data_IF_651452238023
#
_entry.id   IF_651452238023
#
_cell.length_a   1.000
_cell.length_b   1.000
_cell.length_c   1.000
_cell.angle_alpha   90.00
_cell.angle_beta   90.00
_cell.angle_gamma   90.00
#
_symmetry.space_group_name_H-M   'P 1'
#
loop_
_entity.id
_entity.type
_entity.pdbx_description
1 polymer ?
#
# COMPACT_ATOMS: atom_id res chain seq x y z
N UNK A 1 4.58 9.94 -56.46
CA UNK A 1 3.59 10.63 -55.21
C UNK A 1 2.34 9.63 -55.21
N UNK A 2 2.15 9.16 -53.77
CA UNK A 2 2.25 9.46 -52.45
C UNK A 2 2.42 8.24 -51.46
N UNK A 3 3.11 8.34 -50.90
CA UNK A 3 3.86 7.35 -50.02
C UNK A 3 3.94 8.11 -48.22
N UNK A 4 3.72 9.31 -48.09
CA UNK A 4 4.24 10.02 -47.40
C UNK A 4 3.22 10.37 -45.72
N UNK A 5 1.54 9.57 -46.52
CA UNK A 5 0.54 10.46 -45.49
C UNK A 5 0.13 9.44 -44.29
N UNK A 6 0.45 7.70 -44.55
CA UNK A 6 0.63 6.73 -43.08
C UNK A 6 0.59 6.96 -42.03
N UNK A 7 2.51 7.04 -42.58
CA UNK A 7 3.46 7.08 -40.59
C UNK A 7 3.08 8.27 -40.35
N UNK A 8 2.09 10.06 -40.40
CA UNK A 8 2.14 10.86 -39.49
C UNK A 8 0.95 10.33 -38.61
N UNK A 9 -0.02 9.75 -39.67
CA UNK A 9 -1.34 9.59 -38.43
C UNK A 9 -0.21 8.34 -37.69
N UNK A 10 -0.33 7.52 -37.89
CA UNK A 10 -0.22 6.59 -36.61
C UNK A 10 0.86 7.43 -35.29
N UNK A 11 1.83 8.14 -35.57
CA UNK A 11 2.29 8.69 -34.70
C UNK A 11 1.20 9.91 -33.66
N UNK A 12 0.49 10.74 -34.52
CA UNK A 12 -0.65 11.32 -33.98
C UNK A 12 -1.30 10.86 -33.33
N UNK A 13 -1.79 9.22 -33.37
CA UNK A 13 -2.65 8.62 -32.76
C UNK A 13 -2.22 7.73 -31.19
N UNK A 14 -0.83 7.69 -31.17
CA UNK A 14 -0.40 7.09 -29.78
C UNK A 14 0.49 8.16 -29.27
N UNK A 15 0.44 9.44 -29.62
CA UNK A 15 0.21 10.68 -28.70
C UNK A 15 -0.99 11.33 -28.34
N UNK A 16 -1.68 10.86 -28.68
CA UNK A 16 -2.98 11.25 -28.69
C UNK A 16 -3.76 10.19 -27.13
N UNK A 17 -3.07 9.03 -27.41
CA UNK A 17 -3.78 8.08 -26.27
C UNK A 17 -2.24 8.12 -24.94
N UNK A 18 -1.30 8.34 -25.13
CA UNK A 18 -0.60 8.51 -23.76
C UNK A 18 -1.32 9.94 -23.21
N UNK A 19 -1.20 10.98 -23.92
CA UNK A 19 -1.53 12.19 -23.72
C UNK A 19 -2.52 11.75 -22.53
N UNK A 20 -4.34 10.92 -23.16
CA UNK A 20 -5.22 10.84 -22.30
C UNK A 20 -5.24 9.89 -21.30
N UNK A 21 -4.00 8.89 -21.53
CA UNK A 21 -3.80 7.95 -20.54
C UNK A 21 -2.90 9.02 -18.92
N UNK A 22 -2.15 9.87 -19.23
CA UNK A 22 -1.97 10.26 -18.67
C UNK A 22 -2.68 11.53 -18.15
N UNK A 23 -3.87 12.33 -18.28
CA UNK A 23 -4.68 13.00 -17.62
C UNK A 23 -5.48 11.90 -16.81
N UNK A 24 -5.75 10.55 -17.46
CA UNK A 24 -6.66 9.64 -16.36
C UNK A 24 -6.21 9.66 -14.70
N UNK A 25 -4.96 9.53 -14.76
CA UNK A 25 -4.26 8.97 -13.68
C UNK A 25 -4.11 10.30 -12.53
N UNK A 26 -4.23 11.24 -13.34
CA UNK A 26 -4.31 12.58 -12.06
C UNK A 26 -5.53 12.83 -12.19
N UNK A 27 -6.70 12.49 -12.49
CA UNK A 27 -7.93 12.43 -12.15
C UNK A 27 -8.53 11.99 -10.86
N UNK A 28 -7.69 10.68 -10.88
CA UNK A 28 -8.28 9.83 -9.64
C UNK A 28 -7.74 9.91 -8.36
N UNK A 29 -6.90 10.59 -8.48
CA UNK A 29 -6.15 11.17 -7.06
C UNK A 29 -6.95 12.49 -6.76
N UNK A 30 -7.53 12.94 -7.43
CA UNK A 30 -8.28 13.91 -6.54
C UNK A 30 -10.50 14.27 -5.97
N UNK A 31 -10.48 12.66 -5.85
CA UNK A 31 -11.20 12.63 -5.45
C UNK A 31 -11.31 12.24 -3.82
N UNK A 32 -10.74 12.17 -3.25
CA UNK A 32 -10.45 11.36 -2.02
C UNK A 32 -10.13 12.60 -0.83
N UNK A 33 -9.76 14.09 -0.68
CA UNK A 33 -9.55 14.61 0.14
C UNK A 33 -9.84 15.45 0.39
N UNK A 34 -11.65 15.58 0.90
CA UNK A 34 -12.44 16.80 1.65
C UNK A 34 -12.29 16.34 3.11
N UNK A 35 -11.08 16.81 3.71
CA UNK A 35 -11.48 16.65 5.22
C UNK A 35 -11.62 18.04 5.83
N UNK A 36 -12.93 18.31 6.06
CA UNK A 36 -13.11 19.68 6.98
C UNK A 36 -12.11 20.11 8.16
N UNK A 37 -12.47 21.46 8.24
CA UNK A 37 -11.30 21.68 9.50
C UNK A 37 -12.47 21.64 10.67
N UNK A 38 -12.17 21.05 11.80
CA UNK A 38 -12.87 21.10 12.82
C UNK A 38 -12.57 22.31 13.95
N UNK A 39 -13.29 23.05 14.00
CA UNK A 39 -13.11 24.73 15.06
C UNK A 39 -13.30 24.09 16.23
N UNK A 40 -12.04 24.00 17.38
CA UNK A 40 -12.73 23.93 18.49
C UNK A 40 -11.69 25.04 19.75
N UNK A 41 -12.78 26.57 20.12
CA UNK A 41 -12.31 27.37 21.08
C UNK A 41 -12.42 26.72 22.19
N UNK A 42 -11.52 26.79 23.29
CA UNK A 42 -11.33 26.37 24.19
C UNK A 42 -10.55 27.40 25.08
N UNK A 43 -10.92 28.38 25.10
CA UNK A 43 -10.59 29.67 26.60
C UNK A 43 -10.35 28.99 27.85
N UNK A 44 -10.09 29.18 28.52
CA UNK A 44 -9.64 29.23 30.18
C UNK A 44 -8.24 29.38 30.63
N UNK A 45 -8.10 30.34 31.07
CA UNK A 45 -7.13 31.06 31.87
C UNK A 45 -7.43 30.39 33.28
N UNK A 46 -5.85 30.15 33.63
CA UNK A 46 -5.47 30.13 35.45
C UNK A 46 -3.88 30.38 35.92
N UNK A 47 -3.94 31.28 36.34
CA UNK A 47 -2.49 31.80 37.15
C UNK A 47 -2.86 30.85 38.65
N UNK A 48 -1.30 30.91 39.21
CA UNK A 48 -0.98 30.61 40.23
C UNK A 48 0.44 30.64 40.74
N UNK A 49 1.06 31.71 40.71
CA UNK A 49 1.80 31.88 42.03
C UNK A 49 3.44 30.98 42.00
N UNK A 50 4.01 31.97 42.34
CA UNK A 50 5.73 31.44 42.31
C UNK A 50 5.89 30.89 44.29
N UNK A 51 7.12 30.75 44.81
CA UNK A 51 7.75 30.64 45.79
C UNK A 51 8.83 30.09 45.38
N UNK A 52 10.33 30.12 45.16
CA UNK A 52 11.05 31.61 46.50
C UNK A 52 12.59 30.38 47.05
N UNK A 53 13.55 30.68 46.59
CA UNK A 53 14.95 31.05 47.11
C UNK A 53 15.68 29.41 47.78
N UNK A 54 16.82 29.80 48.17
CA UNK A 54 18.27 29.58 48.91
C UNK A 54 18.60 28.59 49.06
N UNK A 55 19.92 28.37 49.21
CA UNK A 55 21.21 28.99 48.92
C UNK A 55 22.57 28.40 49.77
N UNK A 56 23.71 28.67 49.56
CA UNK A 56 24.81 28.32 49.83
C UNK A 56 25.60 27.23 49.81
N UNK A 57 27.19 27.08 49.46
CA UNK A 57 28.53 27.84 49.37
C UNK A 57 29.39 27.29 48.98
N UNK A 58 30.57 27.60 48.64
CA UNK A 58 31.98 27.81 48.19
C UNK A 58 32.93 26.65 48.64
N UNK A 59 33.84 25.86 47.68
CA UNK A 59 35.33 26.66 47.69
C UNK A 59 36.11 26.17 46.61
N UNK A 60 37.30 27.14 46.25
CA UNK A 60 38.45 27.02 45.35
C UNK A 60 39.32 26.84 44.80
N UNK A 61 40.17 26.78 43.91
CA UNK A 61 41.05 26.82 43.12
C UNK A 61 41.48 26.09 42.16
N UNK A 62 42.06 26.21 41.33
CA UNK A 62 43.59 26.24 40.56
C UNK A 62 43.09 26.20 39.05
N UNK A 63 43.78 27.19 38.31
CA UNK A 63 44.02 27.66 37.12
C UNK A 63 44.33 26.64 35.66
N UNK A 64 43.84 26.70 34.68
CA UNK A 64 44.64 26.38 33.76
C UNK A 64 44.05 26.99 31.99
N UNK A 65 44.33 27.62 31.45
CA UNK A 65 44.01 28.36 30.31
C UNK A 65 43.99 27.32 29.13
N UNK A 66 42.65 26.68 28.82
CA UNK A 66 42.13 26.09 27.75
C UNK A 66 41.12 26.88 27.31
N UNK A 67 41.38 27.23 25.73
CA UNK A 67 40.64 27.65 24.31
C UNK A 67 38.96 27.49 24.62
N UNK A 68 38.56 28.56 24.77
CA UNK A 68 37.35 28.81 24.49
C UNK A 68 36.54 28.18 23.43
N UNK A 69 35.24 26.97 24.05
CA UNK A 69 35.04 26.57 22.74
C UNK A 69 33.60 27.65 23.30
N UNK A 70 33.21 28.52 21.98
CA UNK A 70 32.08 29.29 22.08
C UNK A 70 30.90 28.76 22.17
N UNK A 71 30.21 28.59 23.03
CA UNK A 71 28.89 27.91 23.72
C UNK A 71 28.14 28.84 22.75
N UNK A 72 27.34 28.05 22.40
CA UNK A 72 26.42 28.90 21.57
C UNK A 72 25.23 28.85 22.60
N UNK A 73 24.24 29.75 23.35
CA UNK A 73 23.37 29.29 24.11
C UNK A 73 22.11 28.36 23.19
N UNK A 74 22.34 27.12 23.70
CA UNK A 74 21.30 26.55 22.89
C UNK A 74 19.73 27.26 23.84
N UNK A 75 18.81 28.25 22.93
CA UNK A 75 17.95 28.42 23.00
C UNK A 75 16.87 26.50 22.77
N UNK A 76 16.61 26.96 24.07
CA UNK A 76 15.55 25.26 24.13
C UNK A 76 14.58 26.17 23.52
N UNK A 77 14.68 26.05 21.96
CA UNK A 77 13.01 26.23 21.06
C UNK A 77 12.45 24.76 21.96
N UNK A 78 11.03 25.50 22.12
CA UNK A 78 10.37 24.65 22.59
C UNK A 78 10.24 23.36 21.61
N UNK A 79 10.43 22.11 22.09
CA UNK A 79 9.79 20.96 21.15
C UNK A 79 8.39 21.24 21.17
N UNK A 80 8.59 21.24 19.85
CA UNK A 80 7.30 21.05 19.03
C UNK A 80 6.96 19.62 18.75
N UNK A 81 5.83 19.53 18.44
CA UNK A 81 5.69 17.72 18.16
C UNK A 81 5.84 17.41 16.27
N UNK A 82 6.68 16.11 16.67
CA UNK A 82 6.70 15.85 15.10
C UNK A 82 5.83 15.07 14.60
N UNK A 83 4.94 15.95 14.07
CA UNK A 83 3.57 16.27 13.00
C UNK A 83 3.78 15.73 11.83
N UNK A 84 2.65 14.74 11.36
CA UNK A 84 2.53 14.49 10.12
C UNK A 84 2.49 15.79 9.26
N UNK A 85 3.24 16.33 7.97
CA UNK A 85 3.04 17.21 7.29
C UNK A 85 2.88 16.32 5.84
N UNK A 86 2.31 17.51 5.13
CA UNK A 86 2.49 17.53 3.39
C UNK A 86 3.13 18.06 2.76
N UNK A 87 4.26 17.62 1.97
CA UNK A 87 5.44 18.49 1.55
C UNK A 87 5.15 19.13 0.64
N UNK A 88 5.71 20.17 -0.35
CA UNK A 88 5.38 20.65 -1.23
C UNK A 88 5.25 19.85 -2.95
N UNK A 89 6.00 18.39 -2.66
CA UNK A 89 5.87 17.31 -3.70
C UNK A 89 4.95 16.52 -3.10
N UNK A 90 3.95 16.94 -2.84
CA UNK A 90 2.88 15.65 -2.00
C UNK A 90 2.88 14.70 -1.61
N UNK A 91 4.62 14.22 -1.13
CA UNK A 91 5.02 13.14 -0.25
C UNK A 91 4.24 14.02 1.00
N UNK A 92 3.89 12.54 2.13
CA UNK A 92 3.87 13.11 3.28
C UNK A 92 5.25 12.98 4.16
N UNK A 93 5.40 13.64 5.10
CA UNK A 93 6.98 14.15 5.85
C UNK A 93 6.60 14.10 7.51
N UNK A 94 7.52 14.30 7.75
CA UNK A 94 7.42 14.72 9.33
C UNK A 94 8.03 15.84 9.65
N UNK A 95 6.73 16.48 10.49
CA UNK A 95 7.26 18.12 11.08
C UNK A 95 8.75 18.45 11.59
N UNK A 96 9.82 18.67 11.43
CA UNK A 96 10.96 18.85 12.05
C UNK A 96 11.97 19.98 11.89
N UNK A 97 12.66 20.66 12.76
CA UNK A 97 13.79 21.57 12.15
C UNK A 97 14.62 21.10 11.36
N UNK A 98 14.97 22.04 10.21
CA UNK A 98 15.90 21.93 9.07
C UNK A 98 17.02 21.69 9.58
N UNK A 99 17.69 21.96 10.48
CA UNK A 99 19.17 20.97 11.25
C UNK A 99 18.87 19.76 11.14
N UNK A 100 18.12 19.08 11.85
CA UNK A 100 17.71 18.00 12.15
C UNK A 100 17.32 16.65 10.72
N UNK A 101 16.44 17.85 10.06
CA UNK A 101 15.67 16.87 9.28
C UNK A 101 17.02 16.46 7.70
N UNK A 102 18.18 17.49 7.97
CA UNK A 102 19.45 17.98 7.38
C UNK A 102 20.37 16.44 7.71
N UNK A 103 20.65 16.55 9.07
CA UNK A 103 22.08 15.96 10.20
C UNK A 103 21.09 14.26 9.59
N UNK A 104 19.47 14.19 9.35
CA UNK A 104 19.05 13.04 9.26
C UNK A 104 18.74 12.44 7.95
N UNK A 105 19.61 13.34 7.28
CA UNK A 105 19.62 13.27 5.84
C UNK A 105 18.37 12.99 4.89
N UNK A 106 17.45 13.52 5.42
CA UNK A 106 16.23 14.24 5.16
C UNK A 106 15.93 14.81 3.84
N UNK A 107 15.03 15.28 3.36
CA UNK A 107 14.76 16.14 2.58
C UNK A 107 13.53 17.17 2.85
N UNK A 108 14.32 18.73 3.07
CA UNK A 108 12.94 20.06 3.32
C UNK A 108 12.09 20.01 2.17
N UNK A 109 11.06 20.03 2.49
CA UNK A 109 9.79 20.01 1.01
C UNK A 109 8.69 21.01 1.61
N UNK A 110 9.21 21.99 2.08
CA UNK A 110 8.29 23.42 2.22
C UNK A 110 8.23 23.32 3.82
N UNK A 111 7.73 24.34 4.69
CA UNK A 111 7.27 25.00 5.80
C UNK A 111 6.37 24.19 6.15
N UNK A 112 6.40 23.61 7.57
CA UNK A 112 5.06 23.03 7.93
C UNK A 112 4.83 23.44 9.33
N UNK A 113 5.44 24.36 10.13
CA UNK A 113 5.25 25.43 10.80
C UNK A 113 4.63 26.85 10.61
N UNK A 114 3.61 27.50 11.15
CA UNK A 114 3.73 29.22 11.03
C UNK A 114 3.99 29.47 12.35
N UNK A 115 4.74 28.95 13.62
CA UNK A 115 5.08 29.72 14.65
C UNK A 115 6.85 30.01 14.16
N UNK A 116 7.19 29.35 13.49
CA UNK A 116 8.96 29.66 13.26
C UNK A 116 8.89 28.89 11.44
N UNK A 117 10.09 29.51 11.34
CA UNK A 117 10.23 30.10 10.03
C UNK A 117 11.45 28.33 10.07
N UNK A 118 11.98 27.93 10.89
CA UNK A 118 13.11 26.58 10.92
C UNK A 118 12.16 25.40 10.64
N UNK A 119 11.09 25.30 10.89
CA UNK A 119 10.59 23.90 10.99
C UNK A 119 9.83 23.45 9.79
N UNK A 120 10.49 22.14 8.98
CA UNK A 120 10.19 21.99 7.41
C UNK A 120 9.73 20.95 7.62
N UNK A 121 8.87 20.30 6.81
CA UNK A 121 8.35 19.18 6.19
C UNK A 121 9.46 18.11 5.42
N UNK A 122 10.21 17.46 6.52
CA UNK A 122 11.02 16.37 6.62
C UNK A 122 10.58 15.27 6.02
N UNK A 123 10.79 14.41 4.88
CA UNK A 123 10.74 13.45 3.72
C UNK A 123 12.47 12.68 4.04
N UNK A 124 11.98 11.20 4.13
CA UNK A 124 12.78 10.37 3.98
C UNK A 124 13.03 9.72 2.90
N UNK A 125 14.39 9.75 1.79
CA UNK A 125 14.26 8.96 0.88
C UNK A 125 15.72 7.95 1.24
N UNK A 126 15.25 7.09 0.87
CA UNK A 126 16.29 5.69 0.60
C UNK A 126 16.26 4.86 -0.86
N UNK A 127 17.31 4.34 -0.56
CA UNK A 127 17.72 3.31 -2.17
C UNK A 127 18.13 2.52 -1.41
N UNK A 128 18.44 0.86 -2.81
CA UNK A 128 19.26 0.40 -2.66
C UNK A 128 20.16 0.31 -1.07
N UNK A 129 20.37 -0.94 -0.51
CA UNK A 129 21.32 -1.26 0.93
C UNK A 129 20.86 -0.13 1.78
N UNK A 130 20.32 0.71 1.67
CA UNK A 130 19.86 1.28 3.17
C UNK A 130 18.94 0.47 4.20
N UNK A 131 19.67 1.79 5.06
CA UNK A 131 18.34 1.04 6.46
C UNK A 131 17.60 2.45 6.89
N UNK A 132 17.03 2.20 7.79
CA UNK A 132 15.67 3.26 7.96
C UNK A 132 15.53 3.12 9.84
N UNK A 133 15.41 4.06 10.98
CA UNK A 133 14.68 3.84 11.57
C UNK A 133 13.63 4.70 11.94
N UNK A 134 13.21 5.97 10.75
CA UNK A 134 12.47 7.01 10.76
C UNK A 134 11.32 6.87 10.18
N UNK A 135 10.13 7.33 10.32
CA UNK A 135 8.87 6.69 9.94
C UNK A 135 8.44 7.59 8.43
N UNK A 136 7.90 7.50 7.84
CA UNK A 136 7.34 7.89 6.40
C UNK A 136 8.18 7.99 5.93
N UNK A 137 9.19 6.38 5.56
CA UNK A 137 10.47 6.84 4.67
C UNK A 137 10.11 6.19 3.61
N UNK A 138 10.18 6.43 2.22
CA UNK A 138 10.38 6.29 0.93
C UNK A 138 10.87 5.33 0.54
N UNK A 139 11.25 4.29 -0.16
CA UNK A 139 11.97 3.66 -0.82
C UNK A 139 11.93 2.96 -1.99
N UNK A 140 13.23 3.81 -3.07
CA UNK A 140 12.73 3.72 -4.32
C UNK A 140 13.76 3.04 -5.39
N UNK A 141 13.50 2.38 -6.31
CA UNK A 141 14.73 2.04 -7.34
C UNK A 141 16.26 2.87 -7.57
N UNK A 142 17.41 2.41 -7.96
CA UNK A 142 18.22 3.55 -8.40
C UNK A 142 17.47 4.31 -9.49
N UNK A 143 18.09 5.74 -9.14
CA UNK A 143 17.99 7.00 -10.27
C UNK A 143 16.13 6.78 -10.34
N UNK A 144 15.26 6.36 -9.65
CA UNK A 144 13.62 6.94 -10.14
C UNK A 144 13.36 8.46 -10.41
N UNK A 145 12.87 8.85 -11.01
CA UNK A 145 11.47 8.13 -11.81
C UNK A 145 11.99 7.40 -12.77
N UNK A 146 13.33 7.37 -13.21
CA UNK A 146 13.56 6.42 -14.83
C UNK A 146 13.48 5.15 -13.82
N UNK A 147 13.10 4.08 -14.85
CA UNK A 147 13.00 2.55 -14.78
C UNK A 147 14.58 2.41 -14.92
N UNK A 148 14.23 0.71 -13.77
CA UNK A 148 15.33 0.24 -13.37
C UNK A 148 15.20 -1.40 -14.74
N UNK A 149 16.63 -1.11 -15.27
CA UNK A 149 16.62 -2.03 -16.25
C UNK A 149 16.98 -3.68 -15.56
N UNK A 150 17.01 -3.62 -14.53
CA UNK A 150 17.28 -4.75 -13.93
C UNK A 150 18.73 -5.11 -13.22
N UNK A 151 18.70 -6.48 -13.11
CA UNK A 151 19.82 -7.54 -12.98
C UNK A 151 20.52 -7.07 -10.97
N UNK A 152 20.03 -7.40 -10.22
CA UNK A 152 20.28 -7.40 -9.13
C UNK A 152 18.82 -7.32 -7.68
N UNK A 153 20.24 -7.15 -6.80
CA UNK A 153 18.92 -7.48 -5.55
C UNK A 153 18.69 -5.69 -4.66
N UNK A 154 17.78 -5.36 -4.87
CA UNK A 154 17.69 -3.67 -4.28
C UNK A 154 16.83 -4.06 -2.46
N UNK A 155 17.48 -3.78 -1.79
CA UNK A 155 17.42 -4.37 -0.24
C UNK A 155 16.74 -3.19 0.55
N UNK A 156 15.83 -2.80 1.13
CA UNK A 156 15.82 -1.86 2.63
C UNK A 156 15.58 -2.83 3.94
N UNK A 157 16.36 -2.12 5.33
CA UNK A 157 16.19 -2.60 6.42
C UNK A 157 15.29 -1.81 7.16
N UNK A 158 14.32 -1.84 7.78
CA UNK A 158 13.30 -1.12 8.68
C UNK A 158 13.55 -1.48 9.99
N UNK A 159 14.84 -0.39 10.88
CA UNK A 159 14.13 -1.05 12.31
C UNK A 159 13.72 -0.22 13.01
N UNK A 160 12.71 -0.02 13.72
CA UNK A 160 10.99 -0.11 14.61
C UNK A 160 12.43 0.90 15.64
N UNK A 161 12.16 1.97 16.12
CA UNK A 161 13.26 2.60 17.38
C UNK A 161 12.69 2.43 17.94
N UNK A 162 12.04 1.51 18.65
CA UNK A 162 11.80 1.05 20.25
C UNK A 162 10.51 0.46 19.58
N UNK A 163 10.08 -0.61 21.05
CA UNK A 163 8.73 -1.68 21.62
C UNK A 163 7.58 -0.70 20.79
N UNK A 164 7.52 0.37 20.79
CA UNK A 164 5.68 0.63 20.89
C UNK A 164 5.57 0.88 19.66
N UNK A 165 6.39 0.42 18.47
CA UNK A 165 6.00 0.63 17.01
C UNK A 165 5.89 -0.99 17.02
N UNK A 166 4.17 -1.16 16.75
CA UNK A 166 4.02 -2.67 16.67
C UNK A 166 3.71 -3.21 15.03
N UNK A 167 3.90 -2.12 14.50
CA UNK A 167 2.91 -2.71 12.52
C UNK A 167 4.13 -1.56 11.88
N UNK A 168 4.20 -2.45 10.42
CA UNK A 168 5.12 -1.18 9.26
C UNK A 168 4.16 -1.52 8.21
N UNK A 169 2.82 -0.44 8.18
CA UNK A 169 2.41 -0.15 6.41
C UNK A 169 3.08 0.04 5.41
N UNK A 170 3.07 -0.99 4.65
CA UNK A 170 4.07 -0.48 3.06
C UNK A 170 3.06 -0.41 1.87
N UNK A 171 2.95 1.27 1.82
CA UNK A 171 2.13 1.44 0.46
C UNK A 171 2.53 1.06 -1.10
N UNK A 172 2.13 0.77 -1.96
CA UNK A 172 3.60 0.63 -3.00
C UNK A 172 2.66 1.98 -4.51
N UNK A 173 3.27 2.76 -4.07
CA UNK A 173 2.92 4.35 -4.55
C UNK A 173 2.48 3.80 -6.06
N UNK A 174 4.57 2.97 -6.12
CA UNK A 174 4.65 2.02 -7.48
C UNK A 174 5.03 1.25 -7.75
N UNK A 175 4.14 -0.08 -8.13
CA UNK A 175 5.51 -1.20 -7.97
C UNK A 175 4.49 -1.87 -9.40
N UNK A 176 5.56 -2.19 -10.23
CA UNK A 176 5.65 -2.42 -11.75
C UNK A 176 6.89 -3.51 -11.62
N UNK A 177 7.23 -4.49 -11.59
CA UNK A 177 7.64 -5.51 -11.57
C UNK A 177 7.78 -6.53 -13.15
N UNK A 178 8.35 -6.94 -14.06
CA UNK A 178 8.60 -8.59 -14.07
C UNK A 178 7.01 -8.79 -13.75
N UNK A 179 6.41 -9.66 -14.95
CA UNK A 179 5.14 -10.42 -14.65
C UNK A 179 5.77 -11.75 -14.12
N UNK A 180 4.51 -12.55 -13.72
CA UNK A 180 4.59 -13.98 -13.11
C UNK A 180 4.85 -14.67 -14.37
N UNK A 181 5.03 -16.27 -14.21
CA UNK A 181 4.85 -16.93 -15.26
C UNK A 181 3.52 -16.97 -15.66
N UNK A 182 3.34 -17.91 -17.02
CA UNK A 182 1.59 -18.51 -17.11
C UNK A 182 0.94 -19.38 -15.74
N UNK A 183 1.92 -19.85 -15.16
CA UNK A 183 1.42 -20.69 -13.92
C UNK A 183 1.43 -19.35 -12.87
N UNK A 184 1.70 -18.64 -12.92
CA UNK A 184 1.48 -17.37 -11.84
C UNK A 184 2.86 -17.16 -10.59
N UNK A 185 3.81 -17.82 -10.79
CA UNK A 185 4.77 -17.48 -10.43
C UNK A 185 5.84 -16.78 -10.22
N UNK A 186 6.71 -16.07 -9.23
CA UNK A 186 7.08 -15.04 -9.54
C UNK A 186 8.69 -15.18 -9.70
N UNK A 187 9.20 -15.77 -10.61
CA UNK A 187 10.20 -16.32 -10.88
C UNK A 187 11.75 -15.43 -11.52
N UNK A 188 11.08 -14.45 -12.68
CA UNK A 188 12.16 -13.34 -13.09
C UNK A 188 12.13 -12.02 -12.42
N UNK A 189 10.95 -11.40 -11.67
CA UNK A 189 11.21 -10.51 -10.74
C UNK A 189 10.29 -10.82 -9.35
N UNK A 190 10.81 -10.43 -8.06
CA UNK A 190 9.85 -10.65 -6.89
C UNK A 190 10.71 -9.69 -5.76
N UNK A 191 9.32 -9.09 -5.50
CA UNK A 191 9.45 -8.37 -3.86
C UNK A 191 8.86 -9.68 -2.77
N UNK A 192 9.83 -9.53 -1.85
CA UNK A 192 9.79 -10.18 -0.83
C UNK A 192 9.75 -9.49 0.51
N UNK A 193 8.98 -9.93 1.59
CA UNK A 193 9.33 -9.23 2.62
C UNK A 193 9.00 -10.06 3.65
N UNK A 194 10.90 -9.71 4.63
CA UNK A 194 11.09 -10.98 5.49
C UNK A 194 11.26 -10.30 7.43
N UNK A 195 12.02 -10.84 8.51
CA UNK A 195 12.08 -10.63 9.27
C UNK A 195 10.91 -10.20 10.53
N UNK A 196 9.33 -9.81 9.71
CA UNK A 196 8.25 -9.29 10.69
C UNK A 196 7.93 -11.28 11.25
N UNK A 197 6.78 -10.70 12.00
CA UNK A 197 5.79 -11.84 12.69
C UNK A 197 4.75 -12.36 11.45
N UNK A 198 4.22 -11.21 10.29
CA UNK A 198 3.28 -11.28 9.43
C UNK A 198 3.87 -12.59 8.35
N UNK A 199 3.55 -13.38 7.46
CA UNK A 199 3.69 -13.84 6.64
C UNK A 199 3.95 -13.40 5.32
N UNK A 200 4.13 -12.85 4.46
CA UNK A 200 4.26 -11.83 3.32
C UNK A 200 4.45 -12.61 2.29
N UNK A 201 3.66 -13.15 1.49
CA UNK A 201 3.77 -13.90 -0.10
C UNK A 201 4.68 -13.31 -0.69
N UNK A 202 6.07 -13.55 -2.22
CA UNK A 202 5.92 -13.41 -3.08
C UNK A 202 5.52 -12.62 -3.98
N UNK A 203 5.56 -11.13 -4.41
CA UNK A 203 4.55 -10.10 -4.88
C UNK A 203 5.38 -9.88 -6.24
N UNK A 204 4.78 -9.95 -7.37
CA UNK A 204 5.54 -9.70 -8.65
C UNK A 204 4.30 -9.47 -9.53
N UNK A 205 4.80 -8.60 -11.06
CA UNK A 205 3.79 -7.96 -11.44
C UNK A 205 3.64 -6.27 -11.32
N UNK A 206 2.06 -6.01 -11.63
CA UNK A 206 1.52 -4.91 -11.33
C UNK A 206 0.61 -4.48 -10.02
N UNK A 207 1.44 -3.75 -9.00
CA UNK A 207 0.46 -3.93 -7.73
C UNK A 207 0.69 -2.55 -7.29
N UNK A 208 0.44 -1.23 -7.96
CA UNK A 208 0.80 0.01 -7.39
C UNK A 208 -0.54 0.51 -7.29
N UNK A 209 -0.20 1.04 -6.15
CA UNK A 209 -1.96 1.86 -5.68
C UNK A 209 -2.58 0.58 -4.62
N UNK A 210 -2.01 -0.65 -4.17
CA UNK A 210 -2.18 -1.54 -3.41
C UNK A 210 -0.66 -1.46 -2.24
N UNK A 211 -1.18 -2.29 -0.70
CA UNK A 211 -0.37 -1.88 0.32
C UNK A 211 -0.64 -3.28 1.62
N UNK A 212 0.43 -3.35 1.99
CA UNK A 212 0.36 -4.63 2.62
C UNK A 212 1.14 -3.81 4.27
N UNK A 213 0.18 -4.79 5.65
CA UNK A 213 0.67 -4.70 6.69
C UNK A 213 1.44 -5.91 7.05
N UNK A 214 2.88 -5.47 8.02
CA UNK A 214 3.61 -6.43 8.30
C UNK A 214 3.93 -5.79 9.99
N UNK A 215 3.47 -7.37 10.96
CA UNK A 215 3.64 -6.97 12.36
C UNK A 215 5.50 -7.04 12.64
N UNK A 216 5.81 -6.00 13.11
CA UNK A 216 7.53 -6.28 13.97
C UNK A 216 7.10 -7.33 15.10
N UNK A 217 8.00 -8.09 14.98
CA UNK A 217 8.81 -8.87 16.47
C UNK A 217 9.60 -8.55 17.44
N UNK A 218 8.89 -7.60 18.10
CA UNK A 218 9.60 -7.09 19.22
C UNK A 218 10.25 -5.75 18.50
N UNK A 219 11.43 -5.06 18.89
CA UNK A 219 11.98 -4.83 17.66
C UNK A 219 13.32 -5.32 16.47
N UNK A 220 12.89 -6.60 16.43
CA UNK A 220 13.84 -7.45 15.13
C UNK A 220 13.03 -6.13 13.52
N UNK A 221 14.08 -6.28 13.08
CA UNK A 221 13.97 -5.28 11.70
C UNK A 221 13.33 -6.19 10.20
N UNK A 222 12.26 -5.26 9.96
CA UNK A 222 12.02 -5.57 8.75
C UNK A 222 12.50 -5.70 7.40
N UNK A 223 13.06 -6.60 6.01
CA UNK A 223 13.89 -6.51 5.33
C UNK A 223 13.10 -6.50 4.08
N UNK A 224 13.09 -5.55 3.36
CA UNK A 224 12.01 -5.16 2.19
C UNK A 224 13.03 -5.45 1.07
N UNK A 225 12.81 -6.49 0.38
CA UNK A 225 13.98 -6.71 -1.08
C UNK A 225 13.17 -7.00 -2.37
N UNK A 226 13.54 -6.44 -3.50
CA UNK A 226 13.41 -6.45 -4.36
C UNK A 226 14.58 -7.07 -5.66
N UNK A 227 14.19 -8.61 -5.57
CA UNK A 227 15.16 -9.27 -6.88
C UNK A 227 14.82 -9.16 -7.95
N UNK A 228 15.52 -8.78 -9.38
CA UNK A 228 14.88 -8.68 -10.44
C UNK A 228 16.12 -9.42 -11.29
N UNK A 229 16.24 -9.35 -12.37
CA UNK A 229 16.80 -10.21 -13.74
C UNK A 229 17.08 -9.64 -14.03
N UNK A 230 18.23 -9.60 -14.80
CA UNK A 230 19.18 -9.05 -16.09
C UNK A 230 18.55 -9.52 -17.35
N UNK A 231 18.38 -10.67 -17.41
CA UNK A 231 17.89 -11.34 -18.90
C UNK A 231 16.87 -11.42 -19.18
N UNK A 232 15.60 -10.72 -18.85
CA UNK A 232 14.37 -10.12 -19.18
C UNK A 232 14.26 -8.39 -19.00
N UNK A 233 14.42 -8.04 -20.07
CA UNK A 233 14.07 -6.39 -20.65
C UNK A 233 12.48 -6.06 -19.94
N UNK A 234 12.51 -5.65 -19.34
CA UNK A 234 11.57 -4.89 -18.64
C UNK A 234 11.85 -3.36 -17.86
N UNK A 235 10.72 -2.41 -18.05
CA UNK A 235 11.03 -1.47 -17.36
C UNK A 235 10.45 -1.32 -16.25
N UNK A 236 11.24 -1.61 -15.15
CA UNK A 236 10.61 -1.84 -13.78
C UNK A 236 10.53 -0.81 -13.15
N UNK A 237 9.25 -0.43 -12.50
CA UNK A 237 9.66 0.83 -11.05
C UNK A 237 9.11 0.34 -9.99
N UNK A 238 9.73 0.77 -8.72
CA UNK A 238 9.02 1.19 -7.23
C UNK A 238 9.31 2.50 -7.03
N UNK A 239 8.36 2.94 -5.80
CA UNK A 239 8.38 3.40 -5.04
C UNK A 239 7.33 2.95 -3.82
N UNK A 240 7.57 3.08 -2.73
CA UNK A 240 7.06 2.15 -1.41
C UNK A 240 7.63 3.25 -0.18
N UNK A 241 6.17 3.44 0.05
CA UNK A 241 6.12 4.19 1.34
C UNK A 241 6.50 3.61 2.56
N UNK A 242 6.92 3.44 3.67
CA UNK A 242 7.00 2.81 5.04
C UNK A 242 7.23 3.80 6.06
N UNK A 243 5.74 2.96 6.48
CA UNK A 243 5.16 3.99 7.51
C UNK A 243 4.75 3.21 9.03
N UNK A 244 5.40 3.03 9.68
CA UNK A 244 5.74 2.78 11.10
C UNK A 244 4.61 2.83 11.91
N UNK A 245 4.11 1.84 12.80
CA UNK A 245 2.85 2.40 13.64
C UNK A 245 3.04 2.34 14.33
N UNK A 246 2.42 2.78 15.49
CA UNK A 246 2.54 2.75 17.19
C UNK A 246 1.62 1.94 17.55
N UNK A 247 1.69 1.12 18.65
CA UNK A 247 0.97 -0.04 19.11
C UNK A 247 -0.59 0.14 19.34
N UNK A 248 -0.69 1.63 19.60
CA UNK A 248 -1.73 2.21 20.21
C UNK A 248 -2.32 3.00 19.04
N UNK A 249 -1.90 2.64 17.46
CA UNK A 249 -2.49 3.72 16.48
C UNK A 249 -3.89 3.06 15.88
N UNK A 250 -5.02 3.89 16.21
CA UNK A 250 -6.54 3.25 15.99
C UNK A 250 -6.47 2.88 14.57
N UNK A 251 -5.28 3.00 13.55
CA UNK A 251 -5.16 2.64 12.21
C UNK A 251 -4.62 1.24 11.85
N UNK A 252 -4.23 0.58 13.07
CA UNK A 252 -3.74 -0.49 13.52
C UNK A 252 -4.77 -1.93 12.74
N UNK A 253 -4.05 -2.17 11.84
CA UNK A 253 -4.24 -3.90 11.23
C UNK A 253 -4.57 -4.19 12.08
N UNK A 254 -6.15 -5.22 11.88
CA UNK A 254 -5.97 -6.94 12.77
C UNK A 254 -5.28 -7.43 12.74
N UNK A 255 -4.11 -8.36 13.60
CA UNK A 255 -3.27 -9.22 13.41
C UNK A 255 -4.10 -10.26 12.38
N UNK A 256 -3.02 -11.08 11.84
CA UNK A 256 -3.37 -11.75 10.49
C UNK A 256 -4.14 -11.15 9.13
N UNK A 257 -4.56 -9.49 8.99
CA UNK A 257 -4.97 -9.10 8.13
C UNK A 257 -3.26 -8.73 7.01
N UNK A 258 -3.28 -9.01 6.05
CA UNK A 258 -2.21 -9.01 5.09
C UNK A 258 -2.49 -7.01 4.69
N UNK A 259 -3.73 -7.05 3.97
CA UNK A 259 -4.30 -5.91 3.64
C UNK A 259 -5.66 -5.23 4.69
N UNK A 260 -5.57 -3.77 5.06
CA UNK A 260 -6.54 -3.65 5.85
C UNK A 260 -6.98 -2.12 4.97
N UNK A 261 -8.45 -1.84 4.71
CA UNK A 261 -8.85 -0.60 4.21
C UNK A 261 -10.13 -0.27 5.22
N UNK A 262 -9.72 1.29 5.65
CA UNK A 262 -10.47 1.93 6.20
C UNK A 262 -11.63 2.70 5.67
N UNK A 263 -12.42 2.45 4.52
CA UNK A 263 -12.99 3.16 3.95
C UNK A 263 -14.29 2.52 4.45
N UNK A 264 -15.71 3.18 4.26
CA UNK A 264 -16.95 2.42 4.21
C UNK A 264 -17.31 1.67 2.65
N UNK A 265 -17.03 1.92 1.89
CA UNK A 265 -16.79 1.50 0.51
C UNK A 265 -15.88 1.62 -0.18
N UNK A 266 -15.38 1.05 -1.20
CA UNK A 266 -14.11 1.07 -2.16
C UNK A 266 -13.88 0.27 -2.92
N UNK A 267 -12.77 -0.25 -3.29
CA UNK A 267 -12.11 -1.30 -3.85
C UNK A 267 -11.38 -2.00 -3.72
N UNK A 268 -11.20 -3.46 -3.54
CA UNK A 268 -10.43 -4.39 -3.20
C UNK A 268 -9.80 -5.56 -4.56
N UNK A 269 -8.45 -5.24 -4.27
CA UNK A 269 -8.31 -6.50 -5.78
C UNK A 269 -7.48 -7.53 -5.36
N UNK A 270 -6.94 -8.71 -5.75
CA UNK A 270 -5.38 -9.53 -5.97
C UNK A 270 -4.31 -8.65 -6.26
N UNK A 271 -3.28 -9.48 -5.68
CA UNK A 271 -1.91 -8.89 -6.20
C UNK A 271 -1.63 -9.54 -7.45
N UNK A 272 -1.35 -8.29 -8.24
CA UNK A 272 -1.06 -8.78 -9.83
C UNK A 272 -2.32 -8.64 -10.65
N UNK A 273 -3.38 -8.07 -10.16
CA UNK A 273 -4.41 -7.57 -11.04
C UNK A 273 -4.47 -6.42 -11.73
N UNK A 274 -4.60 -6.45 -13.24
CA UNK A 274 -4.90 -5.62 -13.87
C UNK A 274 -5.74 -6.23 -15.33
N UNK A 275 -6.27 -5.19 -16.19
CA UNK A 275 -7.51 -5.55 -16.74
C UNK A 275 -7.21 -6.47 -17.63
N UNK A 276 -5.72 -6.34 -18.53
CA UNK A 276 -5.50 -7.19 -19.67
C UNK A 276 -5.30 -8.86 -19.34
N UNK A 277 -5.63 -9.13 -20.04
CA UNK A 277 -4.99 -10.99 -20.16
C UNK A 277 -3.56 -11.30 -19.59
N UNK A 278 -3.11 -12.50 -19.39
CA UNK A 278 -1.52 -12.25 -19.17
C UNK A 278 -0.90 -12.82 -20.32
N UNK A 279 0.28 -12.18 -20.79
CA UNK A 279 0.71 -12.63 -21.87
C UNK A 279 1.93 -13.96 -22.17
N UNK A 280 2.09 -14.27 -21.24
CA UNK A 280 2.60 -15.66 -20.89
C UNK A 280 1.68 -16.85 -21.18
N UNK A 281 2.29 -18.02 -22.05
CA UNK A 281 1.36 -19.16 -22.09
C UNK A 281 1.69 -19.99 -20.60
N UNK A 282 0.69 -20.71 -19.92
CA UNK A 282 0.85 -21.54 -18.97
C UNK A 282 1.36 -23.21 -19.24
N UNK A 283 1.72 -23.85 -17.90
CA UNK A 283 2.54 -24.87 -18.65
C UNK A 283 1.89 -25.97 -19.33
N UNK A 284 0.98 -25.92 -19.40
CA UNK A 284 -0.08 -26.96 -20.85
C UNK A 284 -0.16 -25.95 -22.24
N UNK A 285 0.38 -24.58 -22.24
CA UNK A 285 0.67 -24.08 -23.53
C UNK A 285 -0.40 -23.22 -23.96
N UNK A 286 -1.23 -23.29 -23.07
CA UNK A 286 -2.96 -22.32 -22.97
C UNK A 286 -2.46 -20.86 -22.61
N UNK A 287 -3.35 -19.76 -22.99
CA UNK A 287 -3.25 -18.56 -22.05
C UNK A 287 -3.11 -18.54 -20.50
N UNK A 288 -1.96 -18.20 -20.31
CA UNK A 288 -1.86 -18.22 -18.39
C UNK A 288 -2.40 -16.92 -17.66
N UNK A 289 -2.36 -17.45 -16.74
CA UNK A 289 -3.53 -16.57 -15.24
C UNK A 289 -2.59 -15.36 -15.20
N UNK A 290 -2.84 -14.37 -14.47
CA UNK A 290 -2.45 -12.85 -13.92
C UNK A 290 -2.46 -13.20 -12.50
N UNK A 291 -3.26 -14.59 -11.76
CA UNK A 291 -3.04 -14.82 -10.16
C UNK A 291 -1.41 -14.88 -10.15
N UNK A 292 -1.09 -14.36 -8.72
CA UNK A 292 -0.22 -15.72 -7.73
C UNK A 292 -0.47 -16.88 -7.54
N UNK A 293 0.40 -17.33 -8.08
CA UNK A 293 0.22 -18.93 -7.28
C UNK A 293 0.36 -18.81 -5.76
N UNK A 294 -0.45 -20.05 -4.94
CA UNK A 294 0.15 -20.40 -4.13
C UNK A 294 -0.09 -19.10 -2.27
N UNK A 295 -1.26 -18.32 -3.22
CA UNK A 295 -1.59 -17.44 -1.99
C UNK A 295 -2.39 -17.81 -1.08
N UNK A 296 -2.29 -17.22 0.61
CA UNK A 296 -3.04 -17.81 1.54
C UNK A 296 -2.93 -16.02 1.88
N UNK A 297 -4.01 -15.22 2.37
CA UNK A 297 -4.07 -13.93 2.85
C UNK A 297 -5.47 -13.54 3.13
N UNK A 298 -5.51 -12.67 4.26
CA UNK A 298 -6.86 -12.22 4.30
C UNK A 298 -6.88 -10.67 4.39
N UNK A 299 -7.64 -9.73 3.56
CA UNK A 299 -8.20 -8.30 3.00
C UNK A 299 -9.04 -8.21 4.36
N UNK A 300 -8.98 -7.43 5.11
CA UNK A 300 -9.66 -6.83 5.96
C UNK A 300 -10.38 -5.36 6.15
N UNK A 301 -11.30 -5.24 6.33
CA UNK A 301 -12.30 -4.01 6.45
C UNK A 301 -12.81 -3.51 7.04
N UNK A 302 -12.27 -2.00 7.93
CA UNK A 302 -13.02 -1.46 9.13
C UNK A 302 -14.18 -1.71 8.74
N UNK A 303 -14.91 -1.71 9.91
CA UNK A 303 -16.49 -1.49 10.20
C UNK A 303 -16.59 -0.39 10.71
N UNK A 304 -17.14 0.39 9.76
CA UNK A 304 -17.73 2.08 10.33
C UNK A 304 -18.82 1.61 11.21
N UNK A 305 -19.14 2.65 12.23
CA UNK A 305 -20.49 2.73 13.40
C UNK A 305 -21.58 2.50 12.81
N UNK A 306 -22.27 2.26 13.36
CA UNK A 306 -23.60 1.86 12.86
C UNK A 306 -24.10 0.88 11.35
N UNK A 307 -22.94 -0.23 11.25
CA UNK A 307 -22.88 -0.47 9.90
C UNK A 307 -23.29 -2.13 10.74
N UNK A 308 -24.10 -3.06 9.69
CA UNK A 308 -24.06 -4.57 10.13
C UNK A 308 -23.94 -5.44 9.22
N UNK A 309 -23.84 -5.12 7.58
CA UNK A 309 -23.27 -6.32 6.95
C UNK A 309 -22.32 -5.66 6.16
N UNK A 310 -21.77 -6.34 5.03
CA UNK A 310 -20.78 -5.46 3.76
C UNK A 310 -21.36 -6.22 2.28
N UNK A 311 -21.69 -6.05 1.73
CA UNK A 311 -21.24 -6.46 0.09
C UNK A 311 -20.15 -6.13 -0.68
N UNK A 312 -19.94 -7.47 -1.31
CA UNK A 312 -18.80 -7.37 -2.35
C UNK A 312 -19.80 -7.76 -3.36
N UNK A 313 -19.00 -6.72 -4.75
CA UNK A 313 -19.90 -7.50 -6.06
C UNK A 313 -18.26 -6.96 -7.10
N UNK A 314 -18.40 -7.83 -8.14
CA UNK A 314 -17.77 -7.35 -9.21
C UNK A 314 -17.87 -5.65 -10.03
N UNK A 315 -16.73 -5.13 -9.90
CA UNK A 315 -16.76 -4.07 -10.57
C UNK A 315 -17.60 -3.87 -12.10
N UNK A 316 -18.83 -3.12 -12.43
CA UNK A 316 -19.68 -3.15 -13.07
C UNK A 316 -18.81 -2.74 -14.66
N UNK A 317 -17.55 -1.92 -14.51
CA UNK A 317 -17.11 -1.33 -15.68
C UNK A 317 -16.02 -2.42 -16.50
N UNK A 318 -15.53 -4.09 -15.93
CA UNK A 318 -15.11 -4.53 -16.05
C UNK A 318 -15.65 -6.66 -15.27
N UNK A 319 -16.30 -6.80 -16.84
CA UNK A 319 -17.24 -8.03 -16.66
C UNK A 319 -16.28 -9.88 -16.33
N UNK A 320 -14.50 -8.91 -16.51
CA UNK A 320 -13.39 -9.86 -15.82
C UNK A 320 -12.82 -9.58 -14.71
N UNK A 321 -13.54 -9.01 -13.90
CA UNK A 321 -13.02 -8.48 -12.62
C UNK A 321 -12.91 -9.97 -11.50
N UNK A 322 -13.88 -10.72 -11.82
CA UNK A 322 -13.60 -11.76 -11.09
C UNK A 322 -13.72 -13.19 -11.90
N UNK A 323 -12.22 -13.45 -12.20
CA UNK A 323 -11.60 -14.70 -12.66
C UNK A 323 -10.96 -15.42 -12.20
N UNK A 324 -11.38 -16.52 -11.34
CA UNK A 324 -10.85 -17.43 -10.34
C UNK A 324 -10.33 -18.36 -10.78
N UNK A 325 -11.45 -19.17 -11.53
CA UNK A 325 -10.77 -20.58 -11.68
C UNK A 325 -11.90 -20.70 -12.67
N UNK A 326 -11.38 -21.87 -13.93
CA UNK A 326 -11.82 -21.90 -15.47
C UNK A 326 -11.41 -21.22 -16.45
N UNK A 327 -11.97 -21.62 -17.94
CA UNK A 327 -11.54 -21.29 -19.26
C UNK A 327 -12.20 -19.71 -19.49
N UNK A 328 -12.09 -18.97 -19.24
CA UNK A 328 -12.70 -18.14 -19.84
C UNK A 328 -12.61 -17.76 -21.29
N UNK A 329 -11.68 -17.92 -21.91
CA UNK A 329 -11.41 -18.44 -23.64
C UNK A 329 -13.00 -19.34 -23.98
N UNK A 330 -13.33 -20.31 -23.01
CA UNK A 330 -14.04 -20.87 -23.35
C UNK A 330 -15.56 -20.92 -23.53
N UNK A 331 -15.86 -19.58 -22.52
CA UNK A 331 -17.16 -18.79 -22.07
C UNK A 331 -17.69 -18.06 -23.07
N UNK A 332 -19.03 -17.74 -23.56
CA UNK A 332 -19.62 -16.65 -23.93
C UNK A 332 -19.48 -15.43 -22.95
N UNK A 333 -18.59 -14.19 -23.55
CA UNK A 333 -18.56 -13.18 -22.56
C UNK A 333 -19.31 -12.45 -21.93
N UNK A 334 -21.12 -12.77 -22.44
CA UNK A 334 -21.98 -12.26 -22.22
C UNK A 334 -22.24 -13.09 -20.40
N UNK A 335 -22.29 -14.02 -20.46
CA UNK A 335 -22.33 -14.66 -19.24
C UNK A 335 -20.82 -14.61 -18.30
N UNK A 336 -20.37 -14.18 -18.55
CA UNK A 336 -19.29 -13.25 -17.55
C UNK A 336 -19.88 -12.52 -16.46
N UNK A 337 -19.20 -12.35 -15.15
CA UNK A 337 -20.00 -11.74 -14.18
C UNK A 337 -21.47 -11.94 -13.68
N UNK A 338 -22.17 -13.69 -14.06
CA UNK A 338 -23.26 -13.47 -14.08
C UNK A 338 -23.15 -14.80 -13.00
N UNK A 339 -24.18 -15.06 -12.35
CA UNK A 339 -24.28 -16.85 -11.97
C UNK A 339 -23.96 -17.99 -12.43
N UNK A 340 -24.18 -17.82 -13.88
CA UNK A 340 -23.97 -18.71 -14.63
C UNK A 340 -22.86 -19.47 -14.75
N UNK A 341 -21.78 -18.66 -14.36
CA UNK A 341 -20.47 -18.93 -14.40
C UNK A 341 -19.76 -19.01 -12.84
N UNK A 342 -20.80 -18.83 -11.69
CA UNK A 342 -19.63 -18.69 -10.37
C UNK A 342 -19.96 -19.71 -10.03
N UNK A 343 -19.13 -19.73 -8.95
CA UNK A 343 -19.43 -21.51 -8.59
C UNK A 343 -18.92 -21.63 -7.07
N UNK A 344 -19.45 -22.34 -5.83
CA UNK A 344 -19.33 -22.98 -4.89
C UNK A 344 -18.43 -23.97 -4.56
N UNK A 345 -18.32 -24.92 -5.55
CA UNK A 345 -17.60 -26.17 -5.26
C UNK A 345 -15.91 -26.03 -5.85
N UNK A 346 -15.49 -24.90 -4.63
CA UNK A 346 -14.44 -24.56 -4.66
C UNK A 346 -12.87 -25.47 -4.22
N UNK A 347 -12.28 -25.99 -5.04
CA UNK A 347 -11.03 -26.57 -4.38
C UNK A 347 -9.16 -26.35 -4.59
N UNK A 348 -9.38 -25.13 -6.13
CA UNK A 348 -8.17 -24.51 -6.47
C UNK A 348 -8.24 -23.06 -5.76
N UNK A 349 -8.49 -22.73 -6.50
CA UNK A 349 -8.20 -20.89 -6.74
C UNK A 349 -9.96 -20.42 -5.98
N UNK A 350 -10.20 -19.49 -4.70
CA UNK A 350 -10.84 -19.13 -4.44
C UNK A 350 -11.16 -18.15 -3.29
N UNK A 351 -12.29 -16.68 -3.02
CA UNK A 351 -11.91 -16.34 -2.03
C UNK A 351 -13.18 -16.70 -1.46
N UNK A 352 -12.98 -16.51 0.45
CA UNK A 352 -14.10 -16.66 1.22
C UNK A 352 -14.23 -15.56 1.90
N UNK A 353 -15.97 -15.11 1.90
CA UNK A 353 -16.73 -14.31 2.14
C UNK A 353 -17.48 -15.43 3.33
N UNK A 354 -17.37 -15.25 4.39
CA UNK A 354 -17.85 -16.05 5.64
C UNK A 354 -19.40 -15.41 5.82
N UNK A 355 -20.07 -17.04 6.45
CA UNK A 355 -21.81 -16.39 6.34
C UNK A 355 -22.43 -15.79 5.56
N UNK A 356 -22.18 -15.93 4.10
CA UNK A 356 -22.58 -15.02 2.81
C UNK A 356 -24.01 -15.44 2.86
N UNK A 357 -24.55 -14.17 2.00
CA UNK A 357 -26.03 -14.42 1.30
C UNK A 357 -26.23 -13.77 -0.26
N UNK A 358 -26.71 -14.51 -0.93
CA UNK A 358 -26.79 -13.33 -2.18
C UNK A 358 -28.97 -13.49 -2.58
N UNK A 359 -29.24 -12.28 -2.55
CA UNK A 359 -30.51 -11.91 -2.93
C UNK A 359 -31.03 -11.90 -1.62
N UNK A 360 -30.46 -12.42 -0.45
CA UNK A 360 -31.15 -12.50 1.31
C UNK A 360 -31.06 -13.93 1.52
N UNK A 361 -30.80 -14.98 0.68
CA UNK A 361 -30.31 -16.35 0.55
C UNK A 361 -29.38 -16.94 1.12
N UNK A 362 -28.96 -17.13 1.99
CA UNK A 362 -27.45 -18.01 2.58
C UNK A 362 -27.22 -19.06 1.69
N UNK A 363 -25.85 -19.09 1.16
CA UNK A 363 -25.48 -19.52 0.17
C UNK A 363 -25.26 -20.90 1.41
N UNK A 364 -24.89 -22.01 0.33
CA UNK A 364 -24.30 -23.28 0.77
C UNK A 364 -22.94 -23.29 0.93
N UNK A 365 -21.83 -22.62 0.93
CA UNK A 365 -20.63 -22.72 0.88
C UNK A 365 -19.89 -20.88 1.56
N UNK A 366 -19.17 -20.64 1.88
CA UNK A 366 -18.50 -19.60 1.90
C UNK A 366 -17.52 -19.39 0.98
N UNK A 367 -17.25 -19.99 0.15
CA UNK A 367 -15.88 -20.32 -1.05
C UNK A 367 -16.63 -19.48 -2.34
N UNK A 368 -16.12 -18.95 -3.01
CA UNK A 368 -16.44 -17.98 -4.19
C UNK A 368 -15.44 -18.45 -5.34
N UNK A 369 -15.48 -18.92 -6.41
CA UNK A 369 -14.66 -19.16 -7.45
C UNK A 369 -15.15 -19.08 -8.84
N UNK A 370 -14.81 -19.28 -10.17
CA UNK A 370 -15.26 -19.34 -11.39
C UNK A 370 -15.44 -18.23 -12.14
N UNK A 371 -15.74 -18.16 -12.77
CA UNK A 371 -15.41 -16.67 -14.00
C UNK A 371 -16.80 -15.51 -13.39
N UNK A 372 -17.46 -15.49 -12.41
CA UNK A 372 -18.12 -14.73 -12.20
C UNK A 372 -18.45 -14.38 -10.57
N UNK A 373 -19.07 -13.22 -9.80
CA UNK A 373 -19.52 -12.87 -8.69
C UNK A 373 -20.83 -12.39 -8.56
N UNK A 374 -21.99 -12.89 -8.45
CA UNK A 374 -23.08 -12.42 -7.94
C UNK A 374 -22.74 -11.23 -6.32
N UNK A 375 -23.49 -9.94 -6.18
CA UNK A 375 -23.32 -9.71 -5.29
C UNK A 375 -23.68 -10.51 -3.96
N UNK A 376 -22.46 -10.68 -3.07
CA UNK A 376 -22.33 -11.43 -2.36
C UNK A 376 -22.81 -10.38 -0.68
N UNK A 377 -23.31 -10.70 0.26
CA UNK A 377 -23.18 -10.15 1.25
C UNK A 377 -23.54 -10.91 2.87
N UNK A 378 -22.03 -10.73 3.48
CA UNK A 378 -22.22 -11.11 4.85
C UNK A 378 -22.23 -10.09 5.90
N UNK A 379 -22.51 -10.69 6.85
CA UNK A 379 -23.05 -10.10 7.99
C UNK A 379 -22.06 -10.80 9.15
N UNK A 380 -20.75 -11.46 8.68
CA UNK A 380 -19.87 -11.81 10.02
C UNK A 380 -19.26 -10.81 10.49
N UNK A 381 -18.55 -10.76 11.25
CA UNK A 381 -17.80 -9.67 11.85
C UNK A 381 -16.57 -10.63 12.72
N UNK A 382 -15.00 -10.00 12.75
CA UNK A 382 -15.06 -8.63 11.55
C UNK A 382 -15.04 -8.86 9.81
N UNK A 383 -15.29 -8.09 8.97
CA UNK A 383 -15.31 -7.76 8.13
C UNK A 383 -14.11 -8.46 7.34
N UNK A 384 -14.27 -9.16 6.47
CA UNK A 384 -12.48 -10.03 6.15
C UNK A 384 -13.07 -11.12 4.96
N UNK A 385 -12.38 -10.76 3.76
CA UNK A 385 -12.28 -11.82 2.80
C UNK A 385 -11.01 -12.15 2.46
N UNK A 386 -10.97 -13.72 2.49
CA UNK A 386 -9.78 -14.34 2.59
C UNK A 386 -9.09 -14.72 0.83
N UNK A 387 -8.25 -14.55 0.24
CA UNK A 387 -8.01 -15.02 -0.88
C UNK A 387 -6.71 -16.61 -0.65
N UNK A 388 -7.41 -17.14 -1.13
CA UNK A 388 -6.12 -18.61 -1.34
C UNK A 388 -6.51 -19.14 -3.32
N UNK A 389 -5.21 -19.14 -3.29
CA UNK A 389 -4.42 -19.95 -4.40
C UNK A 389 -3.85 -20.94 -4.22
N UNK A 390 -3.73 -21.80 -5.12
CA UNK A 390 -2.78 -23.37 -5.03
C UNK A 390 -1.68 -22.94 -6.31
N UNK A 391 -1.42 -24.18 -6.49
CA UNK A 391 0.14 -23.90 -7.31
C UNK A 391 -0.31 -24.70 -8.79
N UNK A 392 -1.60 -25.02 -8.96
CA UNK A 392 -2.22 -25.77 -9.94
C UNK A 392 -2.76 -24.74 -10.65
N UNK A 393 -2.09 -24.11 -11.84
CA UNK A 393 -3.13 -23.16 -13.18
C UNK A 393 -3.57 -23.80 -14.15
N UNK A 394 -3.62 -25.27 -14.17
CA UNK A 394 -3.59 -26.09 -15.52
C UNK A 394 -5.47 -25.37 -15.97
N UNK A 395 -6.50 -25.26 -15.31
CA UNK A 395 -7.56 -25.24 -15.55
C UNK A 395 -7.87 -23.50 -15.33
N UNK A 396 -6.94 -22.88 -15.26
CA UNK A 396 -6.80 -21.52 -14.69
C UNK A 396 -7.32 -20.37 -16.06
N UNK A 397 -7.16 -20.50 -17.04
CA UNK A 397 -6.81 -20.27 -18.49
C UNK A 397 -7.85 -18.83 -18.80
N UNK A 398 -6.57 -17.84 -18.91
CA UNK A 398 -6.64 -16.02 -18.89
C UNK A 398 -7.54 -15.83 -17.50
N UNK A 399 -7.01 -16.33 -16.38
CA UNK A 399 -7.62 -15.50 -15.29
C UNK A 399 -7.04 -14.54 -14.99
N UNK A 400 -8.08 -13.38 -14.07
CA UNK A 400 -7.28 -12.14 -13.79
C UNK A 400 -7.14 -12.02 -12.25
N UNK A 401 -7.93 -12.58 -12.04
CA UNK A 401 -8.01 -12.72 -10.16
C UNK A 401 -9.36 -11.83 -10.13
N UNK A 402 -9.33 -11.56 -8.77
CA UNK A 402 -10.53 -10.55 -8.57
C UNK A 402 -10.15 -8.68 -8.74
N UNK A 403 -11.00 -8.04 -8.58
CA UNK A 403 -11.33 -6.58 -8.08
C UNK A 403 -12.74 -6.10 -7.71
N UNK A 404 -12.98 -6.19 -6.72
CA UNK A 404 -14.30 -6.05 -6.27
C UNK A 404 -14.04 -4.78 -6.01
N UNK A 405 -16.03 -4.45 -5.84
CA UNK A 405 -16.40 -3.25 -4.98
C UNK A 405 -16.73 -3.69 -3.83
N UNK A 406 -16.94 -2.94 -2.92
CA UNK A 406 -17.38 -2.95 -1.24
C UNK A 406 -18.01 -1.78 -0.99
N UNK A 407 -19.07 -2.17 -0.41
CA UNK A 407 -19.99 -1.30 0.51
C UNK A 407 -20.70 -1.65 1.60
N UNK A 408 -20.03 -0.57 2.60
CA UNK A 408 -21.02 -1.58 4.17
C UNK A 408 -22.59 -0.78 4.41
N UNK A 409 -23.05 -1.65 4.29
CA UNK A 409 -24.69 -1.43 4.65
C UNK A 409 -25.27 -1.45 5.90
N UNK A 410 -25.56 0.04 6.29
CA UNK A 410 -26.28 0.28 7.58
C UNK A 410 -27.25 -0.75 8.83
N UNK A 411 -27.11 -0.82 9.64
CA UNK A 411 -28.06 -1.64 10.80
C UNK A 411 -29.41 -1.20 10.31
N UNK A 412 -31.02 -2.31 9.81
CA UNK A 412 -32.23 -2.45 9.69
C UNK A 412 -31.97 -1.18 11.51
N UNK A 413 -33.05 -0.11 10.60
CA UNK A 413 -33.89 0.65 12.00
C UNK A 413 -35.11 -0.55 12.30
N UNK A 414 -34.52 -0.98 13.50
CA UNK A 414 -35.66 -1.26 14.67
C UNK A 414 -36.98 -0.62 14.67
#
# INVERSE_FOLDING_TARGET
>A
MSAHTHSTRILAIVAIFFSSYIVGIYSAARASHQLAPLNATHNESSSLDAVDAKASSETSLARSSSRNPRWFPFYTIGRFSNDICLGNNLLMGTCMINGECTDNKGVAAGSCSTITNQAVCCIYQRTCGASTSYNNTYFYNSNYPAPYAGGGRCTIVVNPPDSTICQLRIDFMALSLAPPTGDGLCTTDALTISGGASQVPTICGENSGQHVYVDFNGVSPITISVATSAGYTFNRNWQLQLRMMACTSATLAPSGCLQYHMASSGNIASFNYVSAASSALNSIGVQGTRQLASLRYGICIRKATGICSITYSQVGSDTYSFTMTNDVGAVDPTLLATSAVQSQDCTTDYIIIPAPTQGGINMPSDRFCGLGLVPTTTSAKPFVVYAVTDANEEMDISNRGFYLAYSQNACPVL
#
